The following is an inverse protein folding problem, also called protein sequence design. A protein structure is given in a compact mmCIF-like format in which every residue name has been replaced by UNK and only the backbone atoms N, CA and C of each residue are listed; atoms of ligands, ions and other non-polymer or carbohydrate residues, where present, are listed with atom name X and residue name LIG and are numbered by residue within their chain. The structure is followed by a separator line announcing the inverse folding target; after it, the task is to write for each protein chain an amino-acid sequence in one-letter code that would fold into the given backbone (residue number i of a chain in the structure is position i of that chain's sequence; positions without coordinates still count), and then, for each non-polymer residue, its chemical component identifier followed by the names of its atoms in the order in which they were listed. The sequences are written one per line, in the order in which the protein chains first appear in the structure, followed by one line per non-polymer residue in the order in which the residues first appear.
data_IF_906931926784
#
_entry.id   IF_906931926784
#
_cell.length_a   1.000
_cell.length_b   1.000
_cell.length_c   1.000
_cell.angle_alpha   90.00
_cell.angle_beta   90.00
_cell.angle_gamma   90.00
#
_symmetry.space_group_name_H-M   'P 1'
#
loop_
_entity.id
_entity.type
_entity.pdbx_description
1 polymer ?
#
# COMPACT_ATOMS: atom_id res chain seq x y z
N UNK A 1 -14.99 -31.20 -8.76
CA UNK A 1 -15.73 -29.89 -9.00
C UNK A 1 -15.62 -29.09 -9.50
N UNK A 2 -16.03 -28.41 -10.61
CA UNK A 2 -15.93 -27.76 -11.77
C UNK A 2 -16.00 -26.23 -10.81
N UNK A 3 -15.00 -25.71 -10.73
CA UNK A 3 -14.38 -23.96 -10.16
C UNK A 3 -15.09 -23.34 -11.52
N UNK A 4 -16.84 -22.61 -11.52
CA UNK A 4 -17.26 -21.99 -12.35
C UNK A 4 -16.04 -20.47 -12.15
N UNK A 5 -15.56 -20.40 -13.67
CA UNK A 5 -14.96 -19.03 -13.73
C UNK A 5 -15.89 -17.95 -14.06
N UNK A 6 -15.95 -17.18 -13.48
CA UNK A 6 -17.41 -15.72 -13.21
C UNK A 6 -16.37 -15.06 -14.12
N UNK A 7 -16.99 -14.70 -15.50
CA UNK A 7 -16.87 -13.30 -16.65
C UNK A 7 -17.04 -12.43 -15.70
N UNK A 8 -15.99 -11.38 -15.67
CA UNK A 8 -16.31 -10.53 -15.07
C UNK A 8 -16.84 -9.03 -16.07
N UNK A 9 -18.09 -8.94 -15.48
CA UNK A 9 -18.75 -8.17 -16.01
C UNK A 9 -18.12 -6.48 -16.29
N UNK A 10 -17.87 -5.54 -16.64
CA UNK A 10 -17.59 -4.45 -16.77
C UNK A 10 -18.25 -3.87 -14.94
N UNK A 11 -17.08 -3.29 -14.36
CA UNK A 11 -16.77 -2.82 -13.22
C UNK A 11 -17.60 -1.37 -13.13
N UNK A 12 -18.71 -1.15 -12.17
CA UNK A 12 -19.14 0.24 -12.07
C UNK A 12 -18.44 1.39 -11.80
N UNK A 13 -18.39 2.29 -12.68
CA UNK A 13 -18.05 3.79 -12.79
C UNK A 13 -17.51 4.17 -11.44
N UNK A 14 -18.59 3.84 -10.16
CA UNK A 14 -18.63 4.16 -9.23
C UNK A 14 -17.14 3.51 -8.52
N UNK A 15 -16.52 2.63 -8.55
CA UNK A 15 -15.89 1.58 -8.20
C UNK A 15 -13.89 2.23 -8.39
N UNK A 16 -13.06 3.02 -7.38
CA UNK A 16 -11.69 2.57 -7.79
C UNK A 16 -11.65 1.00 -7.67
N UNK A 17 -10.35 0.68 -8.35
CA UNK A 17 -10.20 -0.46 -8.37
C UNK A 17 -8.61 -0.69 -8.00
N UNK A 18 -8.81 -1.12 -6.58
CA UNK A 18 -8.01 -1.09 -5.83
C UNK A 18 -7.19 -2.59 -5.37
N UNK A 19 -5.71 -2.35 -5.70
CA UNK A 19 -5.43 -3.47 -6.34
C UNK A 19 -4.29 -4.09 -4.91
N UNK A 20 -4.43 -5.11 -4.42
CA UNK A 20 -3.66 -5.19 -3.24
C UNK A 20 -2.76 -6.38 -2.89
N UNK A 21 -1.43 -6.42 -3.20
CA UNK A 21 -0.34 -7.18 -3.44
C UNK A 21 -0.29 -7.59 -1.92
N UNK A 22 -0.62 -9.04 -1.77
CA UNK A 22 -0.63 -9.15 -0.47
C UNK A 22 0.38 -10.50 -0.54
N UNK A 23 1.15 -10.96 0.91
CA UNK A 23 1.64 -11.81 1.20
C UNK A 23 1.40 -12.77 0.63
N UNK A 24 1.67 -14.06 0.15
CA UNK A 24 1.74 -15.61 -0.16
C UNK A 24 1.42 -16.37 1.29
N UNK A 25 3.05 -16.03 1.66
CA UNK A 25 2.61 -16.61 3.48
C UNK A 25 1.18 -16.41 4.28
N UNK A 26 0.21 -17.17 4.63
CA UNK A 26 -0.68 -17.16 5.15
C UNK A 26 -0.41 -16.47 6.89
N UNK A 27 0.52 -16.49 7.33
CA UNK A 27 0.91 -16.17 9.05
C UNK A 27 1.30 -15.11 8.32
N UNK A 28 1.94 -14.14 7.51
CA UNK A 28 2.48 -12.96 7.06
C UNK A 28 1.19 -12.38 6.87
N UNK A 29 0.50 -12.85 5.98
CA UNK A 29 -1.18 -12.05 6.11
C UNK A 29 -1.64 -11.99 6.48
N UNK A 30 -2.26 -12.92 7.18
CA UNK A 30 -2.98 -12.40 8.52
C UNK A 30 -2.14 -11.85 9.77
N UNK A 31 -0.73 -11.79 9.91
CA UNK A 31 -0.64 -10.50 10.87
C UNK A 31 -0.55 -9.21 10.35
N UNK A 32 0.13 -9.02 9.39
CA UNK A 32 -0.50 -7.89 8.40
C UNK A 32 -2.02 -7.02 8.41
N UNK A 33 -2.73 -8.07 8.05
CA UNK A 33 -3.68 -7.59 8.09
C UNK A 33 -4.88 -7.24 9.67
N UNK A 34 -4.51 -8.17 10.24
CA UNK A 34 -4.57 -7.95 11.81
C UNK A 34 -3.56 -6.64 12.76
N UNK A 35 -2.44 -6.95 11.86
CA UNK A 35 -1.69 -5.70 12.44
C UNK A 35 -1.71 -4.22 11.97
N UNK A 36 -2.83 -4.07 10.72
CA UNK A 36 -3.20 -3.26 10.23
C UNK A 36 -4.49 -2.78 10.35
N UNK A 37 -5.41 -3.37 10.18
CA UNK A 37 -6.96 -3.54 9.75
C UNK A 37 -7.38 -3.50 11.26
N UNK A 38 -6.83 -3.81 12.24
CA UNK A 38 -7.21 -4.28 14.28
C UNK A 38 -6.99 -3.31 14.42
N UNK A 39 -6.46 -1.82 13.81
CA UNK A 39 -5.99 -0.92 15.06
C UNK A 39 -6.53 0.31 14.37
N UNK A 40 -7.69 1.17 14.46
CA UNK A 40 -7.97 2.53 14.18
C UNK A 40 -7.30 3.44 14.19
N UNK A 41 -6.03 3.59 15.10
CA UNK A 41 -4.97 4.34 15.12
C UNK A 41 -4.04 4.28 14.27
N UNK A 42 -3.85 3.15 13.80
CA UNK A 42 -2.89 2.67 12.32
C UNK A 42 -3.79 2.96 11.35
N UNK A 43 -5.15 3.12 11.12
CA UNK A 43 -5.73 3.43 9.73
C UNK A 43 -5.43 4.96 9.81
N UNK A 44 -6.08 5.73 11.22
CA UNK A 44 -5.50 7.11 10.95
C UNK A 44 -4.58 7.49 10.80
N UNK A 45 -2.90 6.89 11.07
CA UNK A 45 -1.82 7.45 11.21
C UNK A 45 -2.11 7.03 9.07
N UNK A 46 -2.05 6.02 8.46
CA UNK A 46 -2.05 5.78 6.93
C UNK A 46 -2.49 6.65 6.34
N UNK A 47 -3.84 7.23 6.58
CA UNK A 47 -4.71 8.24 6.00
C UNK A 47 -3.54 9.36 5.83
N UNK A 48 -2.63 9.55 7.17
CA UNK A 48 -2.10 11.24 6.80
C UNK A 48 -0.57 10.89 5.73
N UNK A 49 -0.04 9.93 5.85
CA UNK A 49 0.70 9.04 5.06
C UNK A 49 0.51 9.56 3.55
N UNK A 50 1.49 10.09 2.50
CA UNK A 50 1.28 10.17 1.51
C UNK A 50 1.55 8.66 0.69
N UNK A 51 0.42 8.69 -0.64
CA UNK A 51 0.69 7.09 -0.89
C UNK A 51 1.79 6.82 -1.87
N UNK A 52 3.16 8.04 -1.93
CA UNK A 52 4.10 7.70 -3.04
C UNK A 52 5.15 7.63 -2.31
N UNK A 53 5.65 6.52 -2.31
CA UNK A 53 7.29 6.18 -1.36
C UNK A 53 8.04 7.14 -1.52
N UNK A 54 8.42 7.96 -1.63
CA UNK A 54 9.65 9.05 -2.16
C UNK A 54 9.13 10.09 -1.00
N UNK A 55 8.18 10.62 -0.52
CA UNK A 55 7.83 11.63 0.12
C UNK A 55 8.17 11.06 1.51
N UNK A 56 9.50 12.05 2.50
CA UNK A 56 9.25 11.78 4.19
C UNK A 56 8.26 12.13 4.39
N UNK A 57 7.77 11.78 5.90
CA UNK A 57 6.61 11.84 6.34
C UNK A 57 7.56 12.09 8.25
N UNK A 58 7.94 13.19 8.69
CA UNK A 58 8.24 13.49 9.59
C UNK A 58 7.72 13.01 11.25
N UNK A 59 8.16 12.62 11.96
CA UNK A 59 7.74 12.37 12.98
C UNK A 59 6.58 13.30 14.23
N UNK A 60 7.35 14.60 13.93
CA UNK A 60 7.04 15.89 14.22
C UNK A 60 5.47 15.81 13.62
N UNK A 61 5.82 16.61 12.64
CA UNK A 61 4.38 16.67 11.82
C UNK A 61 2.94 15.80 12.34
N UNK A 62 3.19 14.78 12.34
CA UNK A 62 2.54 13.32 12.92
C UNK A 62 1.54 13.27 14.09
N UNK A 63 2.68 14.00 15.29
CA UNK A 63 2.67 14.32 16.40
C UNK A 63 1.68 15.57 16.15
N UNK A 64 1.99 16.50 16.11
CA UNK A 64 1.43 17.92 15.75
C UNK A 64 -0.28 17.62 14.70
N UNK A 65 -0.27 16.51 14.38
CA UNK A 65 -1.79 16.84 13.15
C UNK A 65 -2.47 15.58 14.00
N UNK A 66 -2.15 14.74 14.38
CA UNK A 66 -2.71 13.87 15.29
C UNK A 66 -3.36 13.87 16.16
N UNK A 67 -4.67 13.10 16.29
CA UNK A 67 -5.50 13.52 17.92
C UNK A 67 -5.11 12.96 18.80
N UNK A 68 -3.63 12.17 18.86
CA UNK A 68 -3.69 10.89 20.07
C UNK A 68 -2.28 11.48 20.66
N UNK A 69 -1.98 11.08 21.55
CA UNK A 69 -0.63 11.57 22.57
C UNK A 69 0.70 10.85 21.88
N UNK A 70 2.08 11.33 22.17
CA UNK A 70 3.22 11.48 21.21
C UNK A 70 3.49 9.83 21.44
N UNK A 71 3.14 9.23 22.29
CA UNK A 71 3.59 7.94 22.76
C UNK A 71 2.57 7.19 21.91
N UNK A 72 1.30 7.17 21.75
CA UNK A 72 0.37 6.87 20.98
C UNK A 72 1.15 6.82 19.44
N UNK A 73 0.96 7.52 18.71
CA UNK A 73 1.97 7.75 17.51
C UNK A 73 3.07 6.89 17.61
N UNK A 74 3.66 7.22 18.15
CA UNK A 74 5.16 6.88 18.12
C UNK A 74 5.38 5.12 18.28
N UNK A 75 4.31 4.85 19.18
CA UNK A 75 3.98 3.11 19.36
C UNK A 75 3.16 2.60 18.23
N UNK A 76 2.54 3.48 17.54
CA UNK A 76 1.86 2.91 16.09
C UNK A 76 2.74 2.81 15.09
N UNK A 77 3.87 3.68 14.88
CA UNK A 77 4.76 4.33 14.14
C UNK A 77 5.56 3.16 13.93
N UNK A 78 6.05 3.06 15.01
CA UNK A 78 7.22 1.21 15.33
C UNK A 78 6.34 0.43 14.67
N UNK A 79 4.89 -0.29 15.45
CA UNK A 79 4.20 -1.45 14.68
C UNK A 79 3.91 -1.52 13.58
N UNK A 80 4.32 -0.14 12.69
CA UNK A 80 4.14 -0.28 11.35
C UNK A 80 5.22 -0.29 10.86
N UNK A 81 6.39 0.10 11.14
CA UNK A 81 7.88 -0.30 10.99
C UNK A 81 7.96 -1.80 11.16
N UNK A 82 7.77 -2.43 12.04
CA UNK A 82 7.98 -3.74 12.18
C UNK A 82 7.24 -5.06 11.52
N UNK A 83 5.88 -4.20 11.21
CA UNK A 83 4.76 -4.66 9.66
C UNK A 83 5.72 -5.03 8.44
N UNK A 84 7.12 -3.83 8.01
CA UNK A 84 8.00 -3.88 7.15
C UNK A 84 6.85 -2.74 6.29
N UNK A 85 5.98 -1.83 6.84
CA UNK A 85 4.71 -0.45 5.85
C UNK A 85 5.28 0.16 5.76
N UNK A 86 6.20 0.52 6.61
CA UNK A 86 7.15 1.84 6.89
C UNK A 86 8.98 1.57 7.20
N UNK A 87 9.56 2.38 6.38
CA UNK A 87 10.63 2.69 7.16
C UNK A 87 10.95 3.95 7.75
N UNK A 88 11.87 3.39 8.55
CA UNK A 88 12.55 4.94 9.89
C UNK A 88 13.76 5.50 9.56
N UNK A 89 14.02 5.99 9.40
CA UNK A 89 15.59 6.92 9.52
C UNK A 89 15.56 8.27 10.12
N UNK A 90 16.79 8.93 10.03
CA UNK A 90 16.81 10.00 10.69
C UNK A 90 18.34 10.82 9.72
N UNK A 91 17.52 12.41 9.55
CA UNK A 91 18.70 13.42 8.70
C UNK A 91 18.70 14.60 9.94
N UNK A 92 19.75 15.36 9.47
CA UNK A 92 19.81 16.64 10.08
C UNK A 92 18.97 17.60 9.28
N UNK A 93 18.05 18.44 10.03
CA UNK A 93 17.04 19.48 9.45
C UNK A 93 18.12 20.60 9.96
N UNK A 94 17.11 22.03 9.43
CA UNK A 94 17.90 22.85 9.68
C UNK A 94 18.45 23.51 10.47
N UNK A 95 18.51 23.42 11.91
CA UNK A 95 18.88 23.74 12.98
C UNK A 95 20.00 22.44 13.59
N UNK A 96 20.69 21.44 12.74
CA UNK A 96 21.39 20.72 12.87
C UNK A 96 20.88 19.31 14.23
N UNK A 97 19.69 19.88 14.72
CA UNK A 97 18.71 18.60 15.39
C UNK A 97 18.76 17.65 14.43
N UNK A 98 18.80 16.04 14.94
CA UNK A 98 18.48 14.86 14.22
C UNK A 98 16.99 14.66 14.33
N UNK A 99 16.49 15.20 12.76
CA UNK A 99 14.96 14.48 13.03
C UNK A 99 14.50 13.64 12.57
N UNK A 100 13.44 12.22 12.87
CA UNK A 100 12.90 11.15 12.01
C UNK A 100 12.22 11.40 11.29
N UNK A 101 11.87 10.78 10.39
CA UNK A 101 11.15 10.34 9.60
C UNK A 101 10.68 9.05 9.05
N UNK A 102 10.19 9.30 8.18
CA UNK A 102 9.51 7.70 7.69
C UNK A 102 9.52 7.76 6.42
N UNK A 103 9.07 6.67 5.52
CA UNK A 103 8.57 6.49 4.05
C UNK A 103 8.46 5.05 4.19
N UNK A 104 6.95 5.13 3.25
CA UNK A 104 5.96 4.01 2.41
C UNK A 104 7.26 2.88 2.20
N UNK A 105 7.19 1.67 2.29
CA UNK A 105 7.86 1.05 1.93
C UNK A 105 7.02 0.51 0.28
N UNK A 106 8.35 0.69 -0.85
CA UNK A 106 7.92 0.23 -1.84
C UNK A 106 6.81 -0.47 -2.52
N UNK A 107 6.84 -1.71 -2.07
CA UNK A 107 6.09 -2.85 -2.16
C UNK A 107 4.41 -2.66 -1.36
N UNK A 108 4.47 -1.37 -0.29
CA UNK A 108 3.64 -1.62 0.70
C UNK A 108 2.75 -0.06 0.57
N UNK A 109 3.19 0.89 -0.93
CA UNK A 109 2.22 1.56 -1.43
C UNK A 109 0.90 1.47 -2.42
N UNK A 110 0.62 0.47 -2.00
CA UNK A 110 -1.00 -0.14 -2.34
C UNK A 110 -1.79 -0.27 -1.22
N UNK A 111 -0.83 -0.76 0.02
CA UNK A 111 -1.68 -0.64 1.12
C UNK A 111 -2.21 0.54 1.78
N UNK A 112 -1.11 1.41 1.38
CA UNK A 112 -1.37 3.21 2.00
C UNK A 112 -2.34 3.72 1.04
N UNK A 113 -2.54 3.26 -0.22
CA UNK A 113 -3.50 4.06 -1.17
C UNK A 113 -4.80 3.52 -1.00
N UNK A 114 -5.40 2.40 -0.48
CA UNK A 114 -6.65 2.12 -0.15
C UNK A 114 -7.10 2.80 1.23
N UNK A 115 -6.40 3.71 1.95
CA UNK A 115 -6.94 4.63 2.67
C UNK A 115 -6.84 5.92 2.23
N UNK A 116 -7.16 6.43 0.97
CA UNK A 116 -7.00 7.51 0.47
C UNK A 116 -8.24 7.64 -0.95
N UNK A 117 -8.74 8.63 -0.87
CA UNK A 117 -9.49 8.91 -1.51
C UNK A 117 -8.81 9.45 -3.03
N UNK A 118 -9.36 9.06 -4.41
CA UNK A 118 -9.13 9.43 -5.79
C UNK A 118 -8.97 10.87 -5.74
N UNK A 119 -9.76 11.93 -5.35
CA UNK A 119 -9.50 13.25 -5.14
C UNK A 119 -7.87 13.72 -4.38
N UNK A 120 -7.49 13.35 -3.85
CA UNK A 120 -6.28 13.49 -2.87
C UNK A 120 -5.32 13.34 -3.64
N UNK A 121 -5.40 12.17 -5.06
CA UNK A 121 -3.82 11.98 -5.53
C UNK A 121 -4.13 12.99 -7.00
N UNK A 122 -2.74 13.91 -6.40
CA UNK A 122 -2.17 14.51 -7.68
C UNK A 122 -1.42 14.05 -8.97
N UNK A 123 -1.34 13.20 -9.11
CA UNK A 123 -0.93 12.00 -10.01
C UNK A 123 -1.33 10.75 -10.22
N UNK A 124 -2.55 10.92 -9.79
CA UNK A 124 -3.81 9.45 -9.97
C UNK A 124 -3.44 9.04 -11.23
N UNK A 125 -3.12 10.17 -12.38
CA UNK A 125 -2.76 9.31 -13.85
C UNK A 125 -1.53 8.10 -14.19
N UNK A 126 -0.47 8.74 -13.33
CA UNK A 126 1.13 7.36 -13.12
C UNK A 126 0.62 6.77 -12.27
N UNK A 127 -0.03 6.75 -11.26
CA UNK A 127 -0.35 5.67 -10.37
C UNK A 127 -1.49 4.53 -10.99
N UNK A 128 -2.49 5.14 -11.69
CA UNK A 128 -3.25 4.01 -12.61
C UNK A 128 -2.16 3.24 -13.31
N UNK A 129 -1.70 4.01 -14.51
CA UNK A 129 -0.49 3.48 -15.36
C UNK A 129 0.68 2.13 -14.31
N UNK A 130 1.21 2.57 -13.26
CA UNK A 130 2.14 2.12 -12.41
C UNK A 130 0.82 0.71 -12.65
N UNK A 131 -0.35 0.80 -11.35
CA UNK A 131 -0.75 0.05 -11.19
C UNK A 131 -1.04 -1.31 -12.35
N UNK A 132 -1.94 -0.52 -13.24
CA UNK A 132 -2.03 -1.68 -14.12
C UNK A 132 -0.47 -2.18 -14.61
N UNK A 133 0.15 -1.44 -14.72
CA UNK A 133 1.83 -2.34 -15.16
C UNK A 133 1.84 -3.42 -14.00
N UNK A 134 2.15 -2.93 -13.22
CA UNK A 134 2.59 -4.07 -11.69
C UNK A 134 1.36 -5.28 -11.68
N UNK A 135 0.17 -5.03 -12.09
CA UNK A 135 -0.39 -5.74 -11.52
C UNK A 135 -0.29 -7.40 -12.70
N UNK A 136 -0.53 -6.67 -14.23
CA UNK A 136 -0.16 -7.38 -15.13
C UNK A 136 0.96 -8.30 -15.06
N UNK A 137 2.44 -7.39 -14.56
CA UNK A 137 3.97 -8.24 -14.91
C UNK A 137 3.52 -9.12 -13.31
N UNK A 138 2.77 -9.09 -12.36
CA UNK A 138 2.29 -9.92 -10.92
C UNK A 138 1.36 -11.20 -11.46
N UNK A 139 0.78 -11.13 -12.38
CA UNK A 139 0.11 -11.63 -13.65
C UNK A 139 0.44 -13.03 -13.87
N UNK A 140 1.72 -12.11 -15.10
CA UNK A 140 2.65 -13.26 -15.90
C UNK A 140 3.34 -13.88 -14.92
N UNK A 141 3.67 -13.51 -13.65
CA UNK A 141 4.84 -14.09 -13.21
C UNK A 141 4.16 -14.77 -12.76
N UNK A 142 2.95 -15.03 -12.08
CA UNK A 142 2.16 -16.04 -11.08
C UNK A 142 1.72 -16.91 -11.93
N UNK A 143 1.06 -16.59 -13.25
CA UNK A 143 0.46 -17.54 -14.56
C UNK A 143 1.69 -18.43 -14.93
N UNK A 144 2.90 -18.12 -14.79
CA UNK A 144 4.26 -19.14 -15.22
C UNK A 144 4.06 -20.50 -14.11
N UNK A 145 3.46 -20.19 -13.05
CA UNK A 145 3.67 -21.04 -11.49
C UNK A 145 2.88 -22.48 -11.92
N UNK A 146 1.91 -21.94 -12.65
CA UNK A 146 0.86 -22.98 -13.28
C UNK A 146 0.44 -23.03 -14.68
N UNK A 147 1.80 -23.13 -15.28
CA UNK A 147 1.36 -23.76 -16.44
C UNK A 147 1.48 -22.95 -17.80
N UNK A 148 1.07 -21.39 -17.60
CA UNK A 148 0.55 -20.69 -18.56
C UNK A 148 1.82 -19.67 -18.95
N UNK A 149 1.06 -19.28 -20.01
CA UNK A 149 2.22 -18.59 -20.99
C UNK A 149 2.04 -17.10 -20.78
N UNK A 150 2.30 -16.14 -21.34
CA UNK A 150 2.15 -14.63 -21.23
C UNK A 150 0.92 -13.98 -22.16
N UNK A 151 0.94 -15.06 -23.53
CA UNK A 151 0.55 -14.92 -24.15
C UNK A 151 -1.04 -15.64 -24.07
N UNK A 152 -1.62 -16.24 -22.93
CA UNK A 152 -2.75 -17.09 -22.39
C UNK A 152 -3.41 -15.07 -21.71
N UNK A 153 -2.12 -14.87 -21.15
CA UNK A 153 -2.79 -13.65 -20.00
C UNK A 153 -3.16 -12.76 -20.96
N UNK A 154 -2.54 -12.36 -22.17
CA UNK A 154 -2.66 -11.41 -23.18
C UNK A 154 -3.93 -11.48 -23.71
N UNK A 155 -4.21 -12.47 -24.36
CA UNK A 155 -5.49 -12.93 -24.72
C UNK A 155 -6.73 -13.21 -23.92
N UNK A 156 -6.61 -13.30 -22.86
CA UNK A 156 -7.64 -13.16 -21.88
C UNK A 156 -7.71 -11.56 -21.27
N UNK A 157 -6.64 -10.47 -21.55
CA UNK A 157 -7.12 -9.24 -21.45
C UNK A 157 -7.54 -8.62 -22.73
N UNK A 158 -7.60 -9.54 -23.77
CA UNK A 158 -7.85 -8.55 -25.17
C UNK A 158 -6.25 -8.18 -25.44
N UNK A 159 -5.62 -7.86 -25.20
CA UNK A 159 -3.68 -7.80 -25.45
C UNK A 159 -3.33 -8.32 -26.39
#
# INVERSE_FOLDING_TARGET
MAERCIAFDKVDSEVFPYILFLPTDKEKLVSLLNGVFGSEKKITILQQIPACGDTKIYQKDLIETLPYSNKTVIKNLKELCDLNILHEDMEKGEGGAWVKYYLVEEKMTWLVLLFKEPSELDNIQQIILQLASLYYYSIVDMAKRYDLTENDVRAQMGL
#
